data_IF_775234017930
#
_entry.id   IF_775234017930
#
_cell.length_a   1.000
_cell.length_b   1.000
_cell.length_c   1.000
_cell.angle_alpha   90.00
_cell.angle_beta   90.00
_cell.angle_gamma   90.00
#
_symmetry.space_group_name_H-M   'P 1'
#
loop_
_entity.id
_entity.type
_entity.pdbx_description
1 polymer ?
#
# COMPACT_ATOMS: atom_id res chain seq x y z
N UNK A 1 21.41 14.28 -12.83
CA UNK A 1 20.40 14.90 -11.92
C UNK A 1 19.20 15.14 -13.07
N UNK A 2 18.03 14.78 -12.73
CA UNK A 2 16.39 14.78 -12.91
C UNK A 2 15.91 16.61 -12.60
N UNK A 3 15.93 17.46 -12.82
CA UNK A 3 15.95 18.71 -12.60
C UNK A 3 14.49 19.03 -12.71
N UNK A 4 13.56 17.89 -12.89
CA UNK A 4 11.98 18.05 -12.99
C UNK A 4 11.47 18.06 -11.41
N UNK A 5 11.28 18.84 -10.54
CA UNK A 5 10.26 18.82 -9.80
C UNK A 5 9.23 18.11 -9.62
N UNK A 6 8.64 17.13 -9.43
CA UNK A 6 7.30 16.33 -9.34
C UNK A 6 6.19 17.76 -9.41
N UNK A 7 5.41 17.63 -10.00
CA UNK A 7 4.22 18.27 -10.11
C UNK A 7 3.62 18.55 -8.50
N UNK A 8 3.21 19.10 -8.07
CA UNK A 8 2.69 19.59 -6.82
C UNK A 8 1.48 18.55 -6.53
N UNK A 9 0.98 17.82 -7.84
CA UNK A 9 -0.21 17.13 -8.03
C UNK A 9 -0.21 15.51 -7.92
N UNK A 10 1.27 15.29 -8.57
CA UNK A 10 1.85 14.10 -8.39
C UNK A 10 2.00 13.91 -7.14
N UNK A 11 2.84 15.05 -6.19
CA UNK A 11 3.56 14.81 -4.55
C UNK A 11 2.20 14.72 -3.73
N UNK A 12 0.87 15.51 -3.76
CA UNK A 12 0.04 15.12 -3.37
C UNK A 12 -0.81 13.83 -3.39
N UNK A 13 -0.88 13.64 -4.45
CA UNK A 13 -1.61 11.71 -4.95
C UNK A 13 -0.84 10.91 -4.46
N UNK A 14 0.89 10.57 -4.49
CA UNK A 14 1.38 10.24 -4.36
C UNK A 14 1.74 9.95 -2.26
N UNK A 15 1.37 11.22 -1.85
CA UNK A 15 1.49 10.83 -0.56
C UNK A 15 0.09 10.07 -0.03
N UNK A 16 -1.41 10.50 -0.59
CA UNK A 16 -2.43 9.96 -0.50
C UNK A 16 -2.24 8.56 -0.43
N UNK A 17 -1.79 7.63 -1.35
CA UNK A 17 -1.63 6.30 -1.71
C UNK A 17 -0.52 5.90 -0.81
N UNK A 18 0.32 6.65 0.08
CA UNK A 18 0.78 6.17 0.96
C UNK A 18 0.35 5.72 2.32
N UNK A 19 -0.37 6.90 2.16
CA UNK A 19 -1.41 6.97 3.52
C UNK A 19 -2.57 6.16 4.04
N UNK A 20 -3.38 5.84 2.77
CA UNK A 20 -4.41 5.10 2.81
C UNK A 20 -3.70 3.39 2.76
N UNK A 21 -2.91 3.29 1.27
CA UNK A 21 -2.59 2.42 1.93
C UNK A 21 -1.45 1.68 3.08
N UNK A 22 -1.26 2.55 3.60
CA UNK A 22 -0.30 2.45 5.23
C UNK A 22 -1.64 2.02 5.93
N UNK A 23 -2.90 2.56 5.87
CA UNK A 23 -3.95 2.64 6.91
C UNK A 23 -4.66 1.59 6.68
N UNK A 24 -4.64 0.82 5.24
CA UNK A 24 -5.85 -0.22 4.68
C UNK A 24 -4.89 -1.26 5.74
N UNK A 25 -3.31 -1.41 5.66
CA UNK A 25 -2.37 -2.05 6.28
C UNK A 25 -2.91 -2.64 7.58
N UNK A 26 -2.87 -1.57 8.38
CA UNK A 26 -3.26 -1.55 10.17
C UNK A 26 -4.04 -1.61 10.60
N UNK A 27 -5.49 -1.53 9.49
CA UNK A 27 -6.91 -2.05 9.37
C UNK A 27 -6.93 -3.60 9.55
N UNK A 28 -6.64 -4.20 8.44
CA UNK A 28 -6.43 -5.25 7.89
C UNK A 28 -5.97 -6.00 9.44
N UNK A 29 -4.86 -5.72 10.03
CA UNK A 29 -3.89 -6.36 10.85
C UNK A 29 -5.05 -6.09 12.15
N UNK A 30 -5.62 -5.37 11.81
CA UNK A 30 -6.85 -5.08 13.32
C UNK A 30 -7.81 -5.70 13.61
N UNK A 31 -8.28 -5.99 12.09
CA UNK A 31 -9.42 -6.92 11.71
C UNK A 31 -8.83 -8.46 12.21
N UNK A 32 -7.80 -8.79 12.04
CA UNK A 32 -7.61 -9.96 13.13
C UNK A 32 -7.24 -9.99 13.81
N UNK A 33 -6.31 -8.78 14.76
CA UNK A 33 -6.33 -8.87 16.11
C UNK A 33 -7.85 -8.67 16.89
N UNK A 34 -8.42 -8.09 16.08
CA UNK A 34 -9.93 -8.35 16.97
C UNK A 34 -11.08 -9.58 16.94
N UNK A 35 -10.45 -10.47 15.50
CA UNK A 35 -10.16 -11.90 15.55
C UNK A 35 -9.82 -12.60 16.89
N UNK A 36 -9.06 -12.56 17.00
CA UNK A 36 -8.16 -13.45 18.22
C UNK A 36 -8.67 -12.70 19.79
N UNK A 37 -9.01 -11.94 19.74
CA UNK A 37 -9.13 -11.25 21.02
C UNK A 37 -10.88 -11.73 20.82
N UNK A 38 -11.76 -12.60 20.15
CA UNK A 38 -13.24 -12.03 20.49
C UNK A 38 -13.96 -13.01 21.53
N UNK A 39 -13.57 -13.86 22.06
CA UNK A 39 -13.36 -14.39 23.46
C UNK A 39 -13.34 -13.83 24.35
N UNK A 40 -12.38 -12.61 24.43
CA UNK A 40 -12.30 -11.59 25.67
C UNK A 40 -13.39 -10.35 25.84
N UNK A 41 -13.59 -10.08 24.15
CA UNK A 41 -14.50 -8.71 23.75
C UNK A 41 -15.90 -8.95 24.20
N UNK A 42 -16.25 -9.97 24.68
CA UNK A 42 -17.94 -10.30 24.37
C UNK A 42 -18.86 -9.34 23.54
N UNK A 43 -19.46 -8.57 24.26
CA UNK A 43 -20.69 -7.45 23.37
C UNK A 43 -19.53 -5.99 22.53
N UNK A 44 -18.51 -5.73 23.08
CA UNK A 44 -17.69 -5.38 22.70
C UNK A 44 -17.34 -5.12 20.99
N UNK A 45 -17.25 -7.24 20.95
CA UNK A 45 -16.66 -7.58 19.56
C UNK A 45 -17.48 -7.50 18.01
N UNK A 46 -18.68 -7.05 18.53
CA UNK A 46 -19.76 -6.81 17.44
C UNK A 46 -19.71 -5.05 17.45
N UNK A 47 -19.81 -4.36 18.14
CA UNK A 47 -19.19 -2.74 17.71
C UNK A 47 -17.88 -2.65 16.98
N UNK A 48 -16.80 -3.59 17.41
CA UNK A 48 -15.78 -3.20 16.81
C UNK A 48 -15.94 -3.91 15.42
N UNK A 49 -16.27 -4.70 14.85
CA UNK A 49 -16.80 -5.29 13.69
C UNK A 49 -17.27 -4.28 12.78
N UNK A 50 -18.25 -3.64 13.84
CA UNK A 50 -19.35 -2.17 12.64
C UNK A 50 -18.67 -1.19 12.50
N UNK A 51 -17.80 -1.11 12.93
CA UNK A 51 -16.83 0.21 13.04
C UNK A 51 -15.65 -0.19 11.72
N UNK A 52 -14.98 -1.60 11.81
CA UNK A 52 -14.37 -1.82 11.09
C UNK A 52 -14.16 -2.08 9.55
N UNK A 53 -14.97 -2.98 9.56
CA UNK A 53 -15.45 -3.24 8.60
C UNK A 53 -15.92 -1.82 7.20
N UNK A 54 -16.83 -1.05 7.42
CA UNK A 54 -17.09 -0.33 6.93
C UNK A 54 -15.80 1.01 6.89
N UNK A 55 -14.81 1.29 7.84
CA UNK A 55 -13.70 1.96 7.60
C UNK A 55 -12.89 1.30 6.76
N UNK A 56 -12.36 -0.12 6.81
CA UNK A 56 -12.04 -0.91 5.88
C UNK A 56 -12.09 -0.75 4.55
N UNK A 57 -13.67 -0.80 4.34
CA UNK A 57 -13.84 -0.74 3.10
C UNK A 57 -13.98 0.34 2.39
N UNK A 58 -14.19 1.64 2.76
CA UNK A 58 -13.63 2.39 2.20
C UNK A 58 -12.36 3.61 2.25
N UNK A 59 -11.36 2.71 3.17
CA UNK A 59 -9.96 3.34 3.42
C UNK A 59 -9.66 2.08 2.21
N UNK A 60 -9.93 0.76 1.50
CA UNK A 60 -9.67 0.49 0.42
C UNK A 60 -9.80 0.89 -0.95
N UNK A 61 -11.20 1.60 -1.30
CA UNK A 61 -11.66 2.47 -2.12
C UNK A 61 -10.85 3.44 -2.65
N UNK A 62 -10.39 4.48 -0.99
CA UNK A 62 -9.82 5.15 -1.38
C UNK A 62 -8.34 5.13 -1.75
N UNK A 63 -8.03 4.19 -1.31
CA UNK A 63 -6.71 3.93 -1.73
C UNK A 63 -6.49 3.33 -2.91
N UNK A 64 -7.81 2.23 -3.45
CA UNK A 64 -7.74 2.02 -5.19
C UNK A 64 -7.32 3.62 -5.97
N UNK A 65 -8.30 4.52 -5.90
CA UNK A 65 -8.67 5.50 -6.39
C UNK A 65 -7.27 6.31 -6.34
N UNK A 66 -6.72 6.35 -5.12
CA UNK A 66 -5.43 6.68 -4.80
C UNK A 66 -4.12 6.67 -5.87
N UNK A 67 -4.08 5.09 -6.31
CA UNK A 67 -3.21 4.84 -6.73
C UNK A 67 -3.48 4.79 -8.34
N UNK A 68 -4.04 4.83 -8.60
CA UNK A 68 -5.00 5.36 -10.09
C UNK A 68 -4.44 7.08 -10.16
N UNK A 69 -4.84 7.83 -9.38
CA UNK A 69 -4.43 9.28 -9.47
C UNK A 69 -3.16 9.50 -9.46
N UNK A 70 -2.36 8.40 -8.78
CA UNK A 70 -0.64 9.03 -8.50
C UNK A 70 -0.41 8.47 -10.54
N UNK A 71 -0.74 7.34 -10.50
CA UNK A 71 -0.16 6.83 -11.43
C UNK A 71 -0.31 7.60 -12.96
N UNK A 72 -1.41 7.98 -13.08
CA UNK A 72 -2.05 9.31 -13.83
C UNK A 72 -1.10 10.47 -13.97
N UNK A 73 -1.11 11.00 -12.20
CA UNK A 73 -0.13 11.79 -12.00
C UNK A 73 1.43 12.09 -12.74
N UNK A 74 1.95 10.64 -12.45
CA UNK A 74 3.45 9.93 -13.03
C UNK A 74 2.99 10.29 -14.30
N UNK A 75 2.43 9.83 -15.34
CA UNK A 75 2.20 9.80 -16.98
C UNK A 75 2.11 11.57 -17.06
N UNK A 76 1.24 12.13 -16.59
CA UNK A 76 1.70 13.53 -17.20
C UNK A 76 2.97 14.10 -16.59
N UNK A 77 3.36 13.96 -15.46
CA UNK A 77 4.55 14.39 -15.35
C UNK A 77 6.03 13.86 -16.08
N UNK A 78 5.76 12.68 -16.66
CA UNK A 78 6.80 11.73 -18.02
C UNK A 78 6.11 12.17 -19.08
N UNK A 79 6.19 12.42 -19.71
CA UNK A 79 5.32 12.76 -21.10
C UNK A 79 6.18 11.77 -22.26
N UNK A 80 7.11 11.04 -22.10
CA UNK A 80 8.01 9.95 -22.54
C UNK A 80 7.99 8.77 -21.88
N UNK A 81 6.83 7.71 -22.45
CA UNK A 81 6.47 6.07 -21.95
C UNK A 81 8.34 5.60 -22.02
N UNK A 82 9.30 6.22 -22.89
CA UNK A 82 10.79 5.33 -22.84
C UNK A 82 11.51 5.59 -21.72
N UNK A 83 11.46 6.82 -21.55
CA UNK A 83 11.34 7.51 -20.01
C UNK A 83 11.51 6.69 -18.44
N UNK A 84 9.48 6.21 -19.06
CA UNK A 84 9.53 5.54 -17.88
C UNK A 84 10.05 3.80 -17.92
N UNK A 85 10.38 3.69 -18.69
CA UNK A 85 11.55 2.18 -18.90
C UNK A 85 12.74 2.18 -19.17
N UNK A 86 13.56 3.01 -18.92
CA UNK A 86 14.68 3.13 -19.18
C UNK A 86 15.84 3.17 -17.71
N UNK A 87 15.25 3.44 -16.64
CA UNK A 87 15.42 2.94 -15.54
C UNK A 87 14.88 1.53 -14.94
N UNK A 88 16.13 0.93 -14.10
CA UNK A 88 15.32 -0.39 -13.62
C UNK A 88 14.83 -0.16 -12.07
N UNK A 89 15.04 1.12 -11.61
CA UNK A 89 14.37 1.84 -10.42
C UNK A 89 12.84 1.54 -10.48
N UNK A 90 12.68 2.46 -12.25
CA UNK A 90 11.58 2.82 -12.21
C UNK A 90 10.39 2.16 -12.77
N UNK A 91 11.09 0.60 -13.33
CA UNK A 91 10.64 -0.47 -14.03
C UNK A 91 10.14 -1.52 -11.94
N UNK A 92 11.04 -1.67 -11.56
CA UNK A 92 10.56 -2.09 -9.82
C UNK A 92 9.71 -1.49 -9.17
N UNK A 93 9.46 0.07 -9.60
CA UNK A 93 8.22 0.93 -8.67
C UNK A 93 7.57 0.76 -9.46
N UNK A 94 6.74 0.93 -10.72
CA UNK A 94 5.74 0.11 -11.42
C UNK A 94 5.33 -0.58 -11.05
N UNK A 95 6.44 -2.11 -11.05
CA UNK A 95 5.92 -3.72 -11.03
C UNK A 95 5.43 -3.68 -9.03
N UNK A 96 5.77 -2.83 -8.60
CA UNK A 96 5.48 -2.82 -7.27
C UNK A 96 4.05 -2.06 -7.15
N UNK A 97 3.97 -1.06 -8.15
CA UNK A 97 2.48 -0.67 -8.05
C UNK A 97 1.33 -1.25 -8.50
N UNK A 98 1.54 -2.03 -9.75
CA UNK A 98 0.66 -3.36 -10.08
C UNK A 98 0.46 -4.13 -9.22
N UNK A 99 1.26 -4.66 -7.90
CA UNK A 99 1.41 -5.80 -7.46
C UNK A 99 0.75 -5.27 -6.21
N UNK A 100 0.81 -3.92 -5.82
CA UNK A 100 -0.11 -3.43 -4.91
C UNK A 100 -1.11 -3.46 -4.86
N UNK A 101 -1.70 -2.38 -6.08
CA UNK A 101 -2.81 -2.89 -6.96
C UNK A 101 -3.32 -3.69 -6.54
N UNK A 102 -3.36 -4.62 -7.46
CA UNK A 102 -4.19 -6.62 -7.54
C UNK A 102 -4.09 -6.50 -5.87
N UNK A 103 -2.90 -6.47 -4.77
CA UNK A 103 -3.61 -6.98 -3.90
C UNK A 103 -4.52 -6.42 -2.80
N UNK A 104 -4.47 -5.14 -2.88
CA UNK A 104 -5.63 -4.05 -2.36
C UNK A 104 -6.79 -4.19 -3.34
N UNK A 105 -7.14 -4.62 -4.00
CA UNK A 105 -7.99 -5.06 -5.09
C UNK A 105 -8.94 -6.61 -4.87
N UNK A 106 -8.15 -7.37 -4.46
CA UNK A 106 -8.71 -8.12 -3.84
C UNK A 106 -9.06 -8.30 -2.53
N UNK A 107 -8.26 -7.41 -1.64
CA UNK A 107 -8.66 -7.37 -0.43
C UNK A 107 -9.96 -6.54 -0.16
N UNK A 108 -9.88 -5.39 -1.36
CA UNK A 108 -11.54 -4.83 -1.64
C UNK A 108 -12.69 -5.85 -1.88
N UNK A 109 -12.78 -6.63 -2.85
CA UNK A 109 -13.16 -8.25 -2.95
C UNK A 109 -13.72 -8.57 -2.13
N UNK A 110 -12.88 -9.49 -1.22
CA UNK A 110 -12.63 -9.65 0.23
C UNK A 110 -13.22 -9.17 1.17
N UNK A 111 -13.79 -8.04 1.02
CA UNK A 111 -14.53 -7.13 2.08
C UNK A 111 -15.69 -7.12 1.28
N UNK A 112 -16.37 -6.66 0.09
CA UNK A 112 -17.37 -6.83 -0.91
C UNK A 112 -17.86 -8.28 -0.46
N UNK A 113 -17.56 -9.61 -0.22
CA UNK A 113 -17.79 -10.75 -0.39
C UNK A 113 -17.95 -11.20 0.74
N UNK A 114 -17.41 -11.14 2.12
CA UNK A 114 -17.86 -11.39 3.47
C UNK A 114 -18.71 -9.83 4.64
N UNK A 115 -18.57 -8.92 3.77
CA UNK A 115 -18.89 -7.69 4.89
C UNK A 115 -18.57 -7.86 6.27
N UNK A 116 -19.93 -7.50 7.22
CA UNK A 116 -19.48 -7.34 8.19
C UNK A 116 -18.82 -9.09 9.10
N UNK A 117 -19.01 -9.90 8.28
CA UNK A 117 -18.54 -11.00 8.50
C UNK A 117 -16.96 -11.82 7.91
N UNK A 118 -16.21 -10.82 7.59
CA UNK A 118 -14.80 -10.54 7.39
C UNK A 118 -14.16 -11.26 8.45
N UNK A 119 -14.30 -10.75 9.51
CA UNK A 119 -13.63 -10.62 10.73
C UNK A 119 -13.79 -12.39 11.23
N UNK A 120 -15.63 -12.39 11.00
CA UNK A 120 -15.76 -13.56 11.89
C UNK A 120 -14.90 -15.37 11.49
N UNK A 121 -14.51 -15.43 10.15
CA UNK A 121 -13.85 -16.43 9.88
C UNK A 121 -12.30 -16.10 10.03
N UNK A 122 -11.84 -17.21 10.99
CA UNK A 122 -10.12 -17.16 11.19
C UNK A 122 -9.66 -17.56 9.92
N UNK A 123 -9.42 -18.29 9.23
CA UNK A 123 -9.12 -18.50 7.52
C UNK A 123 -8.96 -16.91 6.87
N UNK A 124 -10.12 -16.30 6.83
CA UNK A 124 -10.19 -15.00 6.27
C UNK A 124 -9.93 -14.20 6.59
N UNK A 125 -9.35 -13.95 7.96
CA UNK A 125 -9.09 -12.80 8.94
C UNK A 125 -7.34 -13.10 8.63
N UNK A 126 -6.97 -14.27 8.82
CA UNK A 126 -5.15 -14.86 8.73
C UNK A 126 -4.99 -14.36 7.22
N UNK A 127 -5.97 -14.50 6.20
CA UNK A 127 -5.66 -13.97 4.58
C UNK A 127 -5.65 -12.44 4.39
N UNK A 128 -6.79 -12.03 5.18
CA UNK A 128 -6.46 -10.50 5.01
C UNK A 128 -5.40 -9.87 5.79
N UNK A 129 -4.78 -10.50 6.82
CA UNK A 129 -3.67 -10.53 7.52
C UNK A 129 -2.49 -10.67 6.34
N UNK A 130 -2.59 -12.00 5.81
CA UNK A 130 -1.23 -11.96 5.10
C UNK A 130 -1.29 -10.61 3.78
N UNK A 131 -1.92 -10.44 3.39
CA UNK A 131 -2.47 -9.42 1.98
C UNK A 131 -2.55 -7.78 2.67
N UNK A 132 -2.58 -8.13 4.16
CA UNK A 132 -2.29 -6.42 4.43
C UNK A 132 -1.02 -6.40 5.04
N UNK A 133 -0.23 -7.29 5.75
CA UNK A 133 1.03 -7.46 5.69
C UNK A 133 2.22 -7.55 3.83
N UNK A 134 1.65 -7.70 3.41
CA UNK A 134 2.20 -7.98 1.84
C UNK A 134 2.35 -6.52 1.45
N UNK A 135 0.58 -5.50 1.16
CA UNK A 135 0.69 -4.65 0.63
C UNK A 135 1.32 -3.78 1.55
N UNK A 136 1.31 -3.69 2.96
CA UNK A 136 2.03 -2.35 3.58
C UNK A 136 3.61 -3.16 3.61
N UNK A 137 4.34 -3.80 3.47
CA UNK A 137 5.79 -4.35 2.02
C UNK A 137 5.60 -3.65 1.01
N UNK A 138 5.06 -3.55 0.37
CA UNK A 138 5.00 -3.10 -0.87
C UNK A 138 4.82 -0.89 -1.57
N UNK A 139 3.80 -1.06 -0.26
CA UNK A 139 4.13 0.52 -0.20
C UNK A 139 5.01 1.15 0.30
N UNK A 140 5.81 0.74 1.33
CA UNK A 140 6.91 1.17 1.99
C UNK A 140 8.03 1.59 0.74
N UNK A 141 7.71 0.14 0.10
CA UNK A 141 8.88 0.00 -1.26
C UNK A 141 8.47 1.07 -2.12
N UNK A 142 7.36 1.50 -2.65
CA UNK A 142 6.76 2.26 -3.73
C UNK A 142 7.46 3.35 -2.83
N UNK A 143 7.21 3.84 -1.71
CA UNK A 143 7.42 5.41 -1.07
C UNK A 143 9.32 5.42 -1.19
N UNK A 144 9.90 4.14 -0.17
CA UNK A 144 11.23 4.31 -0.32
C UNK A 144 12.31 4.55 -2.16
N UNK A 145 11.68 3.92 -2.92
CA UNK A 145 11.80 3.81 -4.39
C UNK A 145 11.55 5.45 -4.46
N UNK A 146 10.15 6.26 -4.41
CA UNK A 146 10.40 7.54 -4.83
C UNK A 146 11.09 8.58 -3.88
N UNK A 147 11.18 8.44 -2.96
CA UNK A 147 12.18 8.93 -2.27
C UNK A 147 12.94 9.06 -2.73
N UNK A 148 14.03 8.10 -3.00
CA UNK A 148 15.29 7.78 -3.51
C UNK A 148 15.18 8.48 -5.17
N UNK A 149 14.64 8.40 -6.29
CA UNK A 149 14.27 9.03 -7.20
C UNK A 149 14.23 10.52 -7.02
N UNK A 150 13.47 11.06 -5.60
CA UNK A 150 13.56 12.27 -5.51
C UNK A 150 14.82 13.29 -5.47
N UNK A 151 15.31 12.33 -3.86
CA UNK A 151 16.18 13.10 -3.21
C UNK A 151 17.34 12.57 -3.05
N UNK A 152 17.49 11.50 -3.83
CA UNK A 152 19.13 10.83 -3.98
C UNK A 152 19.30 9.77 -2.88
N UNK A 153 18.63 9.87 -1.58
CA UNK A 153 18.30 9.16 -0.55
C UNK A 153 16.79 8.51 0.17
N UNK A 154 16.88 7.40 1.19
CA UNK A 154 15.49 7.63 1.11
C UNK A 154 15.98 6.31 2.23
N UNK A 155 15.05 5.78 3.40
CA UNK A 155 14.74 5.23 4.48
C UNK A 155 15.04 3.44 4.27
N UNK A 156 14.97 2.95 2.84
CA UNK A 156 15.28 1.98 2.34
C UNK A 156 16.60 1.35 2.00
N UNK A 157 17.45 2.55 1.74
CA UNK A 157 18.76 2.49 1.23
C UNK A 157 19.41 2.55 2.37
N UNK A 158 19.28 2.73 3.39
CA UNK A 158 19.34 2.72 4.97
C UNK A 158 19.54 1.18 5.37
N UNK A 159 18.55 1.00 5.19
CA UNK A 159 17.73 -0.65 5.51
C UNK A 159 18.82 -1.74 4.65
N UNK A 160 18.67 -1.29 3.40
CA UNK A 160 19.51 -2.34 2.49
C UNK A 160 21.05 -2.02 2.81
N UNK A 161 21.60 -0.82 3.07
CA UNK A 161 23.00 -0.75 3.77
C UNK A 161 23.21 -1.86 5.03
N UNK A 162 21.94 -1.58 6.10
CA UNK A 162 22.46 -1.92 7.54
C UNK A 162 22.50 -3.81 7.23
N UNK A 163 21.28 -4.30 6.27
CA UNK A 163 20.96 -5.78 5.75
C UNK A 163 22.84 -5.82 4.83
N UNK A 164 23.51 -5.52 4.27
CA UNK A 164 24.64 -5.28 3.92
C UNK A 164 24.02 -6.05 2.51
N UNK A 165 22.79 -6.11 1.93
CA UNK A 165 22.23 -5.99 0.54
C UNK A 165 22.58 -5.16 -0.29
N UNK A 166 23.44 -5.41 -1.36
CA UNK A 166 23.25 -4.06 -2.44
C UNK A 166 22.03 -3.92 -2.81
N UNK A 167 21.44 -2.66 -2.88
CA UNK A 167 20.05 -1.99 -2.99
C UNK A 167 19.91 -3.00 -4.74
N UNK A 168 19.00 -2.87 -5.19
CA UNK A 168 18.83 -4.08 -6.50
C UNK A 168 18.96 -2.82 -7.49
N UNK A 169 18.88 -1.67 -7.22
CA UNK A 169 19.16 -0.73 -8.03
C UNK A 169 20.38 0.27 -8.28
N UNK A 170 21.33 -0.36 -7.34
CA UNK A 170 22.73 -0.24 -6.94
C UNK A 170 23.21 -0.57 -8.58
N UNK A 171 24.35 0.58 -9.14
CA UNK A 171 24.87 -0.26 -10.15
C UNK A 171 25.83 -1.13 -10.65
#
# INVERSE_FOLDING_TARGET
>A
MYEHAFSSFHAIAAHFAAAFGGAVSLLAISCFVVRLLRDRLGERYEALCKLLYPTLNVMLFLELVSILAASVAALIDFQKVEALFASPIIRDKGLFIVLAFETYTFMYYLTLKYGERLVDSMPVATYMLALGIISGVLIVLIAGLGGHLSYGESLIDFIFDKLGIPPPWSP
#
